data_IF_685467893369
#
_entry.id   IF_685467893369
#
_cell.length_a   1.000
_cell.length_b   1.000
_cell.length_c   1.000
_cell.angle_alpha   90.00
_cell.angle_beta   90.00
_cell.angle_gamma   90.00
#
_symmetry.space_group_name_H-M   'P 1'
#
loop_
_entity.id
_entity.type
_entity.pdbx_description
1 polymer ?
#
# COMPACT_ATOMS: atom_id res chain seq x y z
N UNK A 1 -24.17 -16.41 0.53
CA UNK A 1 -23.64 -15.44 1.24
C UNK A 1 -21.54 -15.79 0.49
N UNK A 2 -21.23 -15.19 0.15
CA UNK A 2 -19.45 -15.57 -0.29
C UNK A 2 -18.40 -16.42 0.80
N UNK A 3 -18.23 -17.05 0.49
CA UNK A 3 -17.42 -18.05 1.20
C UNK A 3 -16.01 -16.94 1.16
N UNK A 4 -15.14 -16.42 2.78
CA UNK A 4 -14.32 -15.67 2.93
C UNK A 4 -13.13 -16.67 2.55
N UNK A 5 -12.23 -16.20 1.86
CA UNK A 5 -10.74 -17.28 1.49
C UNK A 5 -9.92 -17.39 3.29
N UNK A 6 -9.49 -18.52 2.82
CA UNK A 6 -8.55 -19.05 4.45
C UNK A 6 -7.57 -18.32 4.27
N UNK A 7 -7.00 -18.39 5.76
CA UNK A 7 -5.90 -17.91 5.94
C UNK A 7 -4.68 -18.12 5.18
N UNK A 8 -4.39 -18.94 4.51
CA UNK A 8 -2.96 -19.14 4.00
C UNK A 8 -3.24 -18.17 2.88
N UNK A 9 -3.93 -18.14 2.05
CA UNK A 9 -4.36 -16.72 1.02
C UNK A 9 -4.04 -15.59 1.49
N UNK A 10 -4.37 -14.88 2.69
CA UNK A 10 -4.55 -13.96 3.33
C UNK A 10 -2.78 -13.90 3.64
N UNK A 11 -2.26 -14.72 4.24
CA UNK A 11 -1.22 -14.55 4.93
C UNK A 11 0.20 -14.53 3.46
N UNK A 12 -0.01 -14.74 2.09
CA UNK A 12 0.43 -15.06 1.03
C UNK A 12 0.34 -13.47 0.33
N UNK A 13 -1.07 -13.05 0.42
CA UNK A 13 -1.09 -11.43 -0.15
C UNK A 13 -0.44 -10.87 1.24
N UNK A 14 -0.50 -10.99 2.23
CA UNK A 14 0.50 -9.98 3.16
C UNK A 14 1.86 -10.45 2.98
N UNK A 15 2.14 -11.53 2.42
CA UNK A 15 3.74 -11.59 2.21
C UNK A 15 4.42 -10.91 0.70
N UNK A 16 3.77 -10.83 -0.16
CA UNK A 16 3.82 -9.93 -1.51
C UNK A 16 3.89 -8.49 -0.90
N UNK A 17 2.55 -7.66 -0.49
CA UNK A 17 2.63 -6.65 -0.01
C UNK A 17 3.77 -6.01 1.04
N UNK A 18 4.32 -6.91 1.73
CA UNK A 18 5.84 -6.59 2.51
C UNK A 18 6.74 -6.68 1.90
N UNK A 19 6.81 -7.55 0.50
CA UNK A 19 7.86 -7.60 -0.39
C UNK A 19 7.99 -6.17 -1.10
N UNK A 20 6.75 -5.45 -1.04
CA UNK A 20 6.73 -4.12 -1.80
C UNK A 20 6.93 -3.07 -1.32
N UNK A 21 6.73 -2.76 0.10
CA UNK A 21 6.66 -2.00 1.22
C UNK A 21 7.47 -1.93 2.13
N UNK A 22 8.31 -3.05 2.40
CA UNK A 22 9.12 -3.06 3.21
C UNK A 22 10.84 -2.92 2.95
N UNK A 23 10.95 -2.90 1.43
CA UNK A 23 12.62 -2.18 0.92
C UNK A 23 11.57 -0.68 0.61
N UNK A 24 10.91 0.03 0.79
CA UNK A 24 10.52 1.55 0.32
C UNK A 24 10.25 1.82 2.16
N UNK A 25 10.41 1.38 3.35
CA UNK A 25 10.46 1.82 4.31
C UNK A 25 11.62 2.78 5.07
N UNK A 26 11.63 4.09 5.17
CA UNK A 26 12.27 4.69 5.64
C UNK A 26 13.40 5.11 4.71
N UNK A 27 13.25 4.86 3.67
CA UNK A 27 13.76 5.54 2.16
C UNK A 27 12.97 7.17 1.87
N UNK A 28 13.50 7.89 1.25
CA UNK A 28 13.06 9.46 1.10
C UNK A 28 11.89 8.94 0.20
N UNK A 29 10.90 9.62 0.62
CA UNK A 29 9.35 9.85 0.14
C UNK A 29 9.41 11.07 -1.09
N UNK A 30 8.67 10.87 -2.13
CA UNK A 30 8.33 11.27 -3.40
C UNK A 30 7.07 11.50 -3.00
N UNK A 31 6.61 12.75 -2.11
CA UNK A 31 5.21 12.96 -2.17
C UNK A 31 4.78 14.10 -3.54
N UNK A 32 4.25 13.46 -3.67
CA UNK A 32 3.33 14.64 -5.21
C UNK A 32 2.33 15.17 -5.06
N UNK A 33 1.79 15.28 -3.80
CA UNK A 33 0.84 15.83 -3.40
C UNK A 33 0.38 17.04 -3.36
N UNK A 34 0.07 17.86 -4.41
CA UNK A 34 -0.21 19.02 -4.47
C UNK A 34 -1.66 19.77 -3.58
N UNK A 35 -1.55 20.83 -2.84
CA UNK A 35 -2.32 20.89 -1.60
C UNK A 35 -3.66 21.74 -2.11
N UNK A 36 -4.42 21.69 -2.24
CA UNK A 36 -5.45 22.98 -2.34
C UNK A 36 -6.78 22.92 -0.93
N UNK A 37 -6.87 24.10 -0.97
CA UNK A 37 -7.74 24.46 -0.09
C UNK A 37 -9.24 23.76 0.12
N UNK A 38 -9.18 23.23 1.24
CA UNK A 38 -10.50 21.73 1.84
C UNK A 38 -9.81 20.34 1.55
N UNK A 39 -8.14 19.90 1.49
CA UNK A 39 -7.99 18.87 1.06
C UNK A 39 -7.46 18.75 2.41
N UNK A 40 -7.94 16.78 2.94
CA UNK A 40 -7.35 16.17 4.01
C UNK A 40 -6.26 15.50 3.24
N UNK A 41 -5.09 16.33 4.16
CA UNK A 41 -3.94 15.27 3.12
C UNK A 41 -4.00 13.55 3.75
N UNK A 42 -4.25 13.39 2.98
CA UNK A 42 -3.85 11.07 2.76
C UNK A 42 -2.99 10.78 1.38
N UNK A 43 -1.60 11.18 1.74
CA UNK A 43 -0.61 10.63 0.69
C UNK A 43 -1.10 9.25 0.26
N UNK A 44 -0.70 8.77 -0.55
CA UNK A 44 -0.61 7.37 -1.58
C UNK A 44 0.71 7.60 -1.90
N UNK A 45 1.98 6.99 -1.39
CA UNK A 45 3.04 6.27 -1.67
C UNK A 45 3.40 5.57 -3.35
N UNK A 46 4.37 5.68 -3.53
CA UNK A 46 4.77 4.39 -4.45
C UNK A 46 4.68 3.08 -3.67
N UNK A 47 5.07 2.91 -2.44
CA UNK A 47 4.72 1.89 -1.96
C UNK A 47 3.18 0.80 -2.30
N UNK A 48 2.69 1.67 -1.75
CA UNK A 48 1.08 1.85 -1.49
C UNK A 48 1.03 1.28 -3.16
N UNK A 49 0.92 1.99 -3.79
CA UNK A 49 0.60 1.46 -5.56
C UNK A 49 1.03 -0.09 -6.20
N UNK A 50 2.37 0.02 -6.13
CA UNK A 50 2.79 -1.10 -5.77
C UNK A 50 2.04 -2.88 -5.20
N UNK A 51 1.93 -2.58 -3.84
CA UNK A 51 1.42 -3.57 -3.10
C UNK A 51 0.10 -3.21 -3.92
N UNK A 52 -0.64 -2.61 -4.23
CA UNK A 52 -1.84 -2.70 -5.02
C UNK A 52 -1.82 -3.48 -6.22
N UNK A 53 -0.94 -3.25 -6.64
CA UNK A 53 -0.64 -4.41 -8.24
C UNK A 53 -0.24 -5.36 -8.15
N UNK A 54 0.53 -5.72 -7.17
CA UNK A 54 1.33 -7.30 -6.87
C UNK A 54 -0.07 -8.05 -6.38
#
# INVERSE_FOLDING_TARGET
>A
MSKLPDSSFLHHLADLADAETLPRYLVDLAVETKVKAGYRFDPVTEADREAEIA
#
